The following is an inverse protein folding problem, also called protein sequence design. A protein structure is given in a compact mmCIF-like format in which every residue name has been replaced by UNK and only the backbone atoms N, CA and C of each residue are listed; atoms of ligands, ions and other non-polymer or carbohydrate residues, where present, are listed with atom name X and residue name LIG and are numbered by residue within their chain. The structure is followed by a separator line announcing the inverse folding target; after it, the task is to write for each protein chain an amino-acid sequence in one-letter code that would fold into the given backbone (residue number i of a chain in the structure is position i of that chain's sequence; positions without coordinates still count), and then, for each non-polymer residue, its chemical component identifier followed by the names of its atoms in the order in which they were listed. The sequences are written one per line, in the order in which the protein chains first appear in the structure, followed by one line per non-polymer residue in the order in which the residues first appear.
data_IF_702992800284
#
_entry.id   IF_702992800284
#
_cell.length_a   1.000
_cell.length_b   1.000
_cell.length_c   1.000
_cell.angle_alpha   90.00
_cell.angle_beta   90.00
_cell.angle_gamma   90.00
#
_symmetry.space_group_name_H-M   'P 1'
#
loop_
_entity.id
_entity.type
_entity.pdbx_description
1 polymer ?
#
# COMPACT_ATOMS: atom_id res chain seq x y z
N UNK A 1 42.54 -19.81 21.56
CA UNK A 1 41.54 -19.32 20.84
C UNK A 1 41.52 -17.83 20.55
N UNK A 2 42.66 -16.86 21.31
CA UNK A 2 42.44 -15.36 21.44
C UNK A 2 43.92 -15.24 20.42
N UNK A 3 45.05 -15.87 19.70
CA UNK A 3 46.08 -15.59 18.89
C UNK A 3 45.52 -15.74 17.76
N UNK A 4 43.97 -16.55 17.06
CA UNK A 4 44.32 -16.55 16.18
C UNK A 4 43.12 -15.48 15.57
N UNK A 5 42.51 -14.70 16.17
CA UNK A 5 41.69 -13.55 16.20
C UNK A 5 42.62 -12.44 15.37
N UNK A 6 43.82 -12.02 16.20
CA UNK A 6 44.45 -11.72 16.84
C UNK A 6 45.43 -11.33 14.83
N UNK A 7 45.63 -12.37 14.14
CA UNK A 7 45.94 -12.81 13.04
C UNK A 7 45.48 -11.97 11.97
N UNK A 8 43.94 -12.72 11.68
CA UNK A 8 42.87 -12.28 10.92
C UNK A 8 42.55 -10.78 10.88
N UNK A 9 42.77 -10.54 12.07
CA UNK A 9 42.88 -8.07 11.95
C UNK A 9 44.01 -8.09 11.47
N UNK A 10 45.46 -8.67 11.43
CA UNK A 10 46.47 -7.96 10.35
C UNK A 10 46.39 -8.34 9.28
N UNK A 11 45.99 -9.60 8.61
CA UNK A 11 46.17 -9.82 7.08
C UNK A 11 44.79 -8.51 6.39
N UNK A 12 44.02 -8.04 7.20
CA UNK A 12 42.79 -6.99 5.95
C UNK A 12 43.81 -5.23 6.36
N UNK A 13 44.99 -5.42 6.95
CA UNK A 13 45.73 -4.32 7.02
C UNK A 13 46.97 -4.16 5.24
N UNK A 14 46.92 -5.24 5.06
CA UNK A 14 48.10 -5.40 4.07
C UNK A 14 47.33 -5.02 2.40
N UNK A 15 46.20 -4.91 2.34
CA UNK A 15 45.27 -4.11 1.10
C UNK A 15 44.97 -2.74 1.83
N UNK A 16 45.86 -1.74 2.29
CA UNK A 16 46.06 -0.64 2.65
C UNK A 16 45.29 0.00 1.69
N UNK A 17 44.05 0.54 1.66
CA UNK A 17 43.68 1.44 0.41
C UNK A 17 45.07 2.33 -0.30
N UNK A 18 45.44 1.91 -1.43
CA UNK A 18 46.47 3.15 -2.30
C UNK A 18 46.03 4.37 -2.20
N UNK A 19 46.19 5.55 -1.91
CA UNK A 19 46.16 7.13 -2.08
C UNK A 19 46.83 6.92 -3.39
N UNK A 20 46.01 7.38 -4.86
CA UNK A 20 47.03 7.51 -5.94
C UNK A 20 47.39 8.77 -6.02
N UNK A 21 48.52 9.45 -6.39
CA UNK A 21 48.15 10.40 -7.04
C UNK A 21 47.31 11.37 -7.75
N UNK A 22 47.04 12.72 -7.10
CA UNK A 22 45.41 13.23 -8.27
C UNK A 22 46.10 13.44 -9.63
N UNK A 23 46.78 13.23 -10.08
CA UNK A 23 47.30 13.00 -12.01
C UNK A 23 46.25 11.64 -12.33
N UNK A 24 46.36 10.57 -11.29
CA UNK A 24 45.92 9.37 -12.21
C UNK A 24 44.48 9.20 -10.98
N UNK A 25 43.55 10.29 -10.39
CA UNK A 25 42.22 10.28 -10.44
C UNK A 25 41.20 10.42 -11.55
N UNK A 26 40.17 9.97 -11.17
CA UNK A 26 39.59 10.15 -12.36
C UNK A 26 38.88 11.74 -12.33
N UNK A 27 38.98 12.72 -13.03
CA UNK A 27 38.31 14.29 -12.95
C UNK A 27 36.82 14.13 -12.62
N UNK A 28 36.47 14.88 -11.82
CA UNK A 28 35.49 14.87 -11.41
C UNK A 28 34.27 15.81 -12.63
N UNK A 29 33.75 15.04 -13.51
CA UNK A 29 32.65 15.59 -13.86
C UNK A 29 32.18 16.47 -14.12
N UNK A 30 32.01 17.76 -15.44
CA UNK A 30 31.66 19.38 -15.21
C UNK A 30 30.10 18.87 -14.94
N UNK A 31 29.57 19.76 -13.75
CA UNK A 31 28.20 19.23 -13.34
C UNK A 31 27.90 20.24 -14.61
N UNK A 32 27.21 19.91 -15.72
CA UNK A 32 26.08 19.74 -16.84
C UNK A 32 25.22 20.34 -16.48
N UNK A 33 24.11 21.77 -16.54
CA UNK A 33 23.09 21.88 -16.18
C UNK A 33 22.17 21.39 -16.68
N UNK A 34 21.62 20.48 -16.05
CA UNK A 34 20.62 19.73 -16.67
C UNK A 34 19.15 20.31 -17.02
N UNK A 35 18.19 20.76 -17.39
CA UNK A 35 17.10 20.86 -17.60
C UNK A 35 16.20 20.39 -16.35
N UNK A 36 15.17 21.07 -15.42
CA UNK A 36 14.76 20.85 -14.14
C UNK A 36 13.54 19.83 -15.21
N UNK A 37 13.83 18.19 -14.11
CA UNK A 37 12.68 17.39 -14.51
C UNK A 37 10.79 18.21 -14.34
N UNK A 38 10.33 17.37 -15.40
CA UNK A 38 9.07 18.00 -15.17
C UNK A 38 8.28 17.15 -14.23
N UNK A 39 8.36 17.35 -12.85
CA UNK A 39 7.29 16.42 -11.72
C UNK A 39 5.64 16.60 -12.05
N UNK A 40 5.26 17.25 -12.94
CA UNK A 40 3.66 17.33 -13.02
C UNK A 40 3.02 15.89 -13.13
N UNK A 41 2.01 15.70 -12.15
CA UNK A 41 1.35 14.89 -12.55
C UNK A 41 -0.04 14.86 -13.61
N UNK A 42 0.29 14.19 -14.84
CA UNK A 42 -0.73 14.45 -16.01
C UNK A 42 -2.30 14.05 -15.65
N UNK A 43 -2.21 13.17 -14.74
CA UNK A 43 -3.43 12.59 -14.65
C UNK A 43 -4.45 13.47 -13.32
N UNK A 44 -3.60 14.89 -12.98
CA UNK A 44 -4.41 15.66 -11.84
C UNK A 44 -5.79 15.54 -11.95
N UNK A 45 -6.51 15.92 -13.20
CA UNK A 45 -7.72 16.07 -13.27
C UNK A 45 -8.69 15.05 -13.57
N UNK A 46 -8.16 13.74 -13.22
CA UNK A 46 -8.99 12.60 -12.72
C UNK A 46 -9.41 12.29 -11.58
N UNK A 47 -8.59 13.19 -10.16
CA UNK A 47 -8.98 13.25 -9.25
C UNK A 47 -10.71 14.21 -9.05
N UNK A 48 -10.23 15.44 -9.95
CA UNK A 48 -11.47 15.93 -9.92
C UNK A 48 -12.68 15.68 -10.27
N UNK A 49 -12.65 14.76 -11.06
CA UNK A 49 -14.35 13.41 -11.36
C UNK A 49 -14.44 13.51 -9.90
N UNK A 50 -13.95 12.67 -9.20
CA UNK A 50 -14.38 12.29 -8.23
C UNK A 50 -14.32 13.11 -7.26
N UNK A 51 -14.03 14.44 -7.07
CA UNK A 51 -14.84 16.08 -6.13
C UNK A 51 -15.68 16.35 -6.83
N UNK A 52 -16.05 16.28 -7.86
CA UNK A 52 -16.90 17.27 -8.75
C UNK A 52 -18.93 16.65 -8.52
N UNK A 53 -18.94 15.38 -8.25
CA UNK A 53 -19.69 14.46 -7.79
C UNK A 53 -20.53 14.74 -6.35
N UNK A 54 -19.14 15.32 -5.63
CA UNK A 54 -19.80 15.30 -3.91
C UNK A 54 -19.78 17.33 -3.40
N UNK A 55 -20.02 17.43 -4.74
CA UNK A 55 -19.89 19.18 -3.97
C UNK A 55 -21.40 19.01 -3.48
N UNK A 56 -22.60 18.98 -3.13
CA UNK A 56 -23.98 18.69 -3.41
C UNK A 56 -24.22 17.21 -1.85
N UNK A 57 -23.38 16.51 -2.03
CA UNK A 57 -23.77 15.45 -1.11
C UNK A 57 -22.81 15.11 0.03
N UNK A 58 -23.32 15.04 1.19
CA UNK A 58 -21.87 14.82 2.47
C UNK A 58 -20.74 13.69 1.58
N UNK A 59 -19.64 14.25 2.66
CA UNK A 59 -18.64 13.22 2.33
C UNK A 59 -19.41 11.84 2.06
N UNK A 60 -19.50 11.08 1.00
CA UNK A 60 -19.88 9.55 0.96
C UNK A 60 -18.80 8.56 1.39
N UNK A 61 -19.28 8.63 3.21
CA UNK A 61 -18.69 7.40 3.74
C UNK A 61 -19.03 6.02 2.91
N UNK A 62 -17.56 5.64 2.46
CA UNK A 62 -17.03 4.87 1.62
C UNK A 62 -17.24 3.87 2.67
N UNK A 63 -18.27 2.83 2.85
CA UNK A 63 -18.34 1.73 3.66
C UNK A 63 -18.14 0.20 2.70
N UNK A 64 -16.72 -0.43 2.79
CA UNK A 64 -16.90 -1.23 2.65
C UNK A 64 -17.79 -2.27 2.32
N UNK A 65 -18.12 -3.42 2.11
CA UNK A 65 -18.72 -4.47 1.57
C UNK A 65 -18.10 -5.88 1.94
N UNK A 66 -18.39 -6.57 3.18
CA UNK A 66 -17.67 -8.07 2.93
C UNK A 66 -18.42 -8.93 1.93
N UNK A 67 -17.05 -9.40 1.68
CA UNK A 67 -17.39 -11.00 0.80
C UNK A 67 -17.27 -12.35 1.53
N UNK A 68 -18.62 -12.64 1.56
CA UNK A 68 -18.53 -14.20 2.27
C UNK A 68 -18.19 -15.22 1.33
N UNK A 69 -17.39 -16.33 1.46
CA UNK A 69 -17.28 -17.17 0.03
C UNK A 69 -18.67 -18.01 0.50
N UNK A 70 -19.47 -18.44 -0.73
CA UNK A 70 -20.54 -19.21 -0.90
C UNK A 70 -19.98 -20.74 -0.29
N UNK A 71 -21.00 -21.14 0.13
CA UNK A 71 -21.30 -22.18 0.77
C UNK A 71 -22.03 -22.83 0.16
N UNK A 72 -22.53 -24.27 0.68
CA UNK A 72 -23.57 -25.48 0.20
C UNK A 72 -25.09 -24.48 1.22
N UNK A 73 -24.55 -24.33 2.30
CA UNK A 73 -25.76 -23.71 2.95
C UNK A 73 -26.14 -22.19 2.62
N UNK A 74 -25.84 -21.62 1.44
CA UNK A 74 -25.86 -20.59 1.18
C UNK A 74 -27.65 -19.47 1.85
N UNK A 75 -28.24 -20.52 1.87
CA UNK A 75 -29.86 -20.13 2.25
C UNK A 75 -30.05 -19.94 3.59
N UNK A 76 -29.33 -20.62 4.36
CA UNK A 76 -29.12 -20.93 5.76
C UNK A 76 -28.28 -19.82 6.21
N UNK A 77 -26.99 -19.53 5.82
CA UNK A 77 -25.85 -18.17 6.18
C UNK A 77 -26.29 -17.10 5.92
N UNK A 78 -27.36 -16.88 5.06
CA UNK A 78 -28.06 -15.55 4.64
C UNK A 78 -29.51 -14.98 5.46
N UNK A 79 -30.08 -16.35 5.78
CA UNK A 79 -30.75 -16.06 6.59
C UNK A 79 -30.33 -15.71 8.31
N UNK A 80 -28.95 -16.57 8.19
CA UNK A 80 -28.69 -16.12 9.75
C UNK A 80 -28.00 -14.23 10.02
N UNK A 81 -27.23 -14.26 8.86
CA UNK A 81 -26.78 -12.81 8.37
C UNK A 81 -28.05 -11.47 8.54
N UNK A 82 -29.18 -11.90 8.05
CA UNK A 82 -30.35 -11.21 8.05
C UNK A 82 -30.98 -10.54 8.82
N UNK A 83 -30.88 -12.21 9.82
CA UNK A 83 -31.11 -11.91 11.40
C UNK A 83 -30.64 -11.60 12.24
N UNK A 84 -28.93 -11.77 12.66
CA UNK A 84 -28.49 -10.75 13.44
C UNK A 84 -27.97 -9.28 12.92
N UNK A 85 -27.80 -9.31 11.51
CA UNK A 85 -27.58 -7.86 10.49
C UNK A 85 -28.33 -7.56 9.92
N UNK A 86 -30.04 -7.04 10.33
CA UNK A 86 -31.02 -6.33 9.59
C UNK A 86 -30.73 -5.24 8.91
N UNK A 87 -29.54 -4.33 9.37
CA UNK A 87 -29.17 -3.14 8.72
C UNK A 87 -28.22 -3.45 7.62
N UNK A 88 -28.39 -4.49 7.30
CA UNK A 88 -27.09 -5.04 5.58
C UNK A 88 -27.69 -5.32 4.74
N UNK A 89 -27.35 -4.90 3.18
CA UNK A 89 -27.73 -5.65 2.37
C UNK A 89 -26.99 -6.93 2.35
N UNK A 90 -27.85 -7.47 1.69
CA UNK A 90 -27.38 -9.35 1.48
C UNK A 90 -27.77 -9.34 -0.27
N UNK A 91 -26.06 -9.52 -1.18
CA UNK A 91 -26.64 -9.94 -2.29
C UNK A 91 -25.31 -11.23 -2.86
N UNK A 92 -25.53 -11.93 -3.89
CA UNK A 92 -24.72 -12.69 -4.61
C UNK A 92 -23.86 -12.39 -5.79
N UNK A 93 -22.48 -12.07 -5.65
CA UNK A 93 -21.39 -11.49 -6.52
C UNK A 93 -20.93 -12.69 -6.74
N UNK A 94 -20.67 -12.76 -8.08
CA UNK A 94 -19.52 -13.84 -8.39
C UNK A 94 -19.01 -15.22 -7.44
N UNK A 95 -19.91 -15.29 -6.83
CA UNK A 95 -19.57 -16.70 -6.15
C UNK A 95 -19.30 -16.52 -4.23
N UNK A 96 -19.67 -15.02 -4.11
CA UNK A 96 -19.76 -14.47 -2.99
C UNK A 96 -21.30 -13.99 -2.38
N UNK A 97 -21.20 -13.93 -0.97
CA UNK A 97 -22.37 -13.49 -0.72
C UNK A 97 -22.01 -12.04 -0.18
N UNK A 98 -22.21 -10.92 -0.50
CA UNK A 98 -21.92 -9.38 -0.59
C UNK A 98 -22.67 -8.76 0.39
N UNK A 99 -22.15 -8.68 1.40
CA UNK A 99 -22.57 -8.03 2.59
C UNK A 99 -22.30 -6.62 2.91
N UNK A 100 -23.02 -5.28 2.34
CA UNK A 100 -23.39 -4.29 2.31
C UNK A 100 -24.10 -4.07 3.69
N UNK A 101 -23.45 -2.84 4.19
CA UNK A 101 -23.37 -2.29 5.85
C UNK A 101 -24.55 -0.98 5.34
N UNK A 102 -25.50 -0.50 6.07
CA UNK A 102 -26.22 0.83 5.55
C UNK A 102 -25.68 1.81 5.77
N UNK A 103 -25.13 1.62 7.35
CA UNK A 103 -23.95 2.84 8.26
C UNK A 103 -22.78 2.14 8.21
N UNK A 104 -21.78 3.11 9.14
CA UNK A 104 -20.19 2.86 9.78
C UNK A 104 -20.89 2.26 11.06
N UNK A 105 -21.02 2.25 11.59
CA UNK A 105 -21.90 1.61 13.16
C UNK A 105 -22.38 0.35 13.07
N UNK A 106 -22.96 0.34 12.05
CA UNK A 106 -23.66 -1.21 11.92
C UNK A 106 -22.66 -2.19 11.23
N UNK A 107 -21.15 -1.43 10.81
CA UNK A 107 -19.95 -2.26 10.79
C UNK A 107 -18.98 -2.57 11.61
N UNK A 108 -19.43 -1.71 12.88
CA UNK A 108 -18.35 -1.56 13.91
C UNK A 108 -19.20 -2.29 15.19
N UNK A 109 -20.22 -2.40 14.96
CA UNK A 109 -20.87 -3.04 16.04
C UNK A 109 -20.82 -4.63 16.27
N UNK A 110 -20.02 -5.14 16.14
CA UNK A 110 -19.48 -6.23 16.06
C UNK A 110 -17.93 -7.13 16.43
N UNK A 111 -17.19 -5.83 16.89
CA UNK A 111 -15.51 -5.99 17.66
C UNK A 111 -15.67 -6.06 19.10
#
# INVERSE_FOLDING_TARGET
MFAEFVRRGRELSENSFKVVSRKNAAKPRSIENKSEIETSNKFQHLMDVEEQETLTEPPKTFIPAINLKLTNDYNLTLQEISRNHPETTNKYDRGYIKITPNSLEDREKNY
#
